data_IF_645519836329
#
_entry.id   IF_645519836329
#
_cell.length_a   1.000
_cell.length_b   1.000
_cell.length_c   1.000
_cell.angle_alpha   90.00
_cell.angle_beta   90.00
_cell.angle_gamma   90.00
#
_symmetry.space_group_name_H-M   'P 1'
#
loop_
_entity.id
_entity.type
_entity.pdbx_description
1 polymer ?
#
# COMPACT_ATOMS: atom_id res chain seq x y z
N UNK A 1 -16.25 16.60 12.58
CA UNK A 1 -15.10 16.99 13.07
C UNK A 1 -13.49 16.33 12.59
N UNK A 2 -13.40 16.25 11.25
CA UNK A 2 -12.01 14.97 10.95
C UNK A 2 -10.77 15.40 11.55
N UNK A 3 -10.71 14.50 12.56
CA UNK A 3 -9.18 15.23 13.12
C UNK A 3 -8.25 14.42 11.63
N UNK A 4 -7.63 15.51 10.71
CA UNK A 4 -6.65 14.94 10.23
C UNK A 4 -5.45 15.18 11.03
N UNK A 5 -5.29 13.97 11.47
CA UNK A 5 -3.67 14.02 11.85
C UNK A 5 -2.82 13.43 10.88
N UNK A 6 -2.71 14.34 9.82
CA UNK A 6 -1.59 14.14 9.04
C UNK A 6 -0.37 14.73 10.12
N UNK A 7 -0.05 13.80 10.29
CA UNK A 7 1.57 13.72 11.33
C UNK A 7 2.29 13.18 9.96
N UNK A 8 2.86 13.55 9.31
CA UNK A 8 3.89 13.29 8.30
C UNK A 8 5.23 12.79 9.00
N UNK A 9 5.42 11.59 8.64
CA UNK A 9 6.42 10.91 8.98
C UNK A 9 7.54 11.92 9.36
N UNK A 10 8.07 12.31 7.69
CA UNK A 10 8.49 13.56 7.79
C UNK A 10 9.06 14.83 8.44
N UNK A 11 7.44 15.25 8.97
CA UNK A 11 7.35 16.03 9.97
C UNK A 11 7.84 15.51 11.56
N UNK A 12 7.48 14.16 11.87
CA UNK A 12 7.69 13.58 13.35
C UNK A 12 9.31 13.36 13.29
N UNK A 13 10.20 13.32 12.08
CA UNK A 13 11.51 13.32 11.97
C UNK A 13 11.91 14.48 11.57
N UNK A 14 11.53 15.58 11.03
CA UNK A 14 11.82 16.91 11.25
C UNK A 14 12.36 17.32 12.71
N UNK A 15 10.80 16.95 13.25
CA UNK A 15 10.87 17.72 14.79
C UNK A 15 12.05 16.87 15.37
N UNK A 16 12.04 16.16 15.16
CA UNK A 16 13.35 15.01 16.00
C UNK A 16 14.96 15.58 15.41
N UNK A 17 15.50 16.28 14.54
CA UNK A 17 16.26 16.63 13.74
C UNK A 17 16.32 18.05 13.92
N UNK A 18 15.46 18.62 14.22
CA UNK A 18 15.48 19.90 14.53
C UNK A 18 15.46 20.61 16.37
N UNK A 19 15.27 19.54 16.82
CA UNK A 19 16.03 19.73 18.58
C UNK A 19 17.05 18.62 18.72
N UNK A 20 17.83 19.35 17.52
CA UNK A 20 19.38 19.52 17.99
C UNK A 20 20.03 20.58 19.22
N UNK A 21 18.68 21.64 19.00
CA UNK A 21 18.79 22.53 20.53
C UNK A 21 18.13 21.73 21.47
N UNK A 22 19.08 21.82 23.10
CA UNK A 22 18.26 21.14 23.90
C UNK A 22 17.52 21.97 24.95
N UNK A 23 17.11 22.78 24.93
CA UNK A 23 16.61 23.51 25.90
C UNK A 23 15.39 23.81 26.33
N UNK A 24 14.67 22.97 26.32
CA UNK A 24 13.41 22.85 26.93
C UNK A 24 12.29 21.82 26.64
N UNK A 25 12.95 20.96 26.77
CA UNK A 25 12.06 18.85 26.98
C UNK A 25 12.23 18.09 27.83
N UNK A 26 11.70 17.48 28.17
CA UNK A 26 12.41 16.35 28.85
C UNK A 26 12.64 15.13 28.48
N UNK A 27 13.71 14.63 28.44
CA UNK A 27 14.32 13.50 27.07
C UNK A 27 13.14 12.56 27.31
N UNK A 28 12.88 12.46 28.40
CA UNK A 28 11.71 10.80 28.44
C UNK A 28 10.47 11.65 28.29
N UNK A 29 9.54 12.43 28.58
CA UNK A 29 8.59 12.81 27.46
C UNK A 29 8.80 12.92 26.41
N UNK A 30 9.83 13.16 25.83
CA UNK A 30 9.50 13.55 24.58
C UNK A 30 9.92 12.19 23.58
N UNK A 31 10.72 10.91 24.86
CA UNK A 31 10.67 9.56 24.25
C UNK A 31 8.99 8.39 24.24
N UNK A 32 8.59 9.20 25.13
CA UNK A 32 6.98 8.56 25.15
C UNK A 32 6.09 9.38 24.17
N UNK A 33 6.48 10.26 23.83
CA UNK A 33 5.51 11.42 22.45
C UNK A 33 5.98 10.42 21.03
N UNK A 34 7.17 10.43 21.02
CA UNK A 34 7.46 9.86 19.60
C UNK A 34 7.09 8.48 20.00
N UNK A 35 7.10 7.35 20.60
CA UNK A 35 6.90 6.08 20.96
C UNK A 35 5.57 6.03 20.19
N UNK A 36 4.41 6.89 20.89
CA UNK A 36 3.34 7.29 21.24
C UNK A 36 3.17 7.31 19.20
N UNK A 37 3.66 8.40 18.91
CA UNK A 37 3.71 8.89 17.55
C UNK A 37 3.27 7.64 16.43
N UNK A 38 4.84 6.91 16.51
CA UNK A 38 5.01 5.91 15.94
C UNK A 38 4.07 4.66 15.97
N UNK A 39 3.48 4.60 17.09
CA UNK A 39 3.07 3.55 17.06
C UNK A 39 1.44 3.58 16.64
N UNK A 40 1.06 4.95 16.76
CA UNK A 40 -0.29 5.54 16.24
C UNK A 40 -0.09 5.63 14.38
N UNK A 41 0.68 6.16 14.18
CA UNK A 41 0.82 5.69 12.93
C UNK A 41 1.21 3.97 12.10
N UNK A 42 1.79 3.22 12.90
CA UNK A 42 1.98 2.13 12.43
C UNK A 42 -0.01 1.47 12.12
N UNK A 43 0.18 1.61 13.80
CA UNK A 43 -1.60 1.28 13.45
C UNK A 43 -3.06 2.00 12.39
N UNK A 44 -2.32 3.37 12.46
CA UNK A 44 -3.11 3.78 11.09
C UNK A 44 -2.93 3.32 9.68
N UNK A 45 -2.26 1.75 9.65
CA UNK A 45 -2.05 1.32 8.35
C UNK A 45 -3.31 1.01 7.38
N UNK A 46 -5.11 1.45 7.91
CA UNK A 46 -5.86 1.25 7.20
C UNK A 46 -5.73 2.66 5.84
N UNK A 47 -4.97 3.53 6.33
CA UNK A 47 -5.44 4.64 5.13
C UNK A 47 -4.60 4.66 4.46
N UNK A 48 -3.49 3.62 3.80
CA UNK A 48 -3.00 3.01 3.00
C UNK A 48 -3.89 2.80 1.60
N UNK A 49 -4.80 1.91 2.77
CA UNK A 49 -5.58 1.52 1.42
C UNK A 49 -5.99 2.46 0.24
N UNK A 50 -5.94 3.41 0.54
CA UNK A 50 -6.67 4.66 -0.65
C UNK A 50 -8.11 4.40 -0.77
N UNK A 51 -9.22 3.97 0.26
CA UNK A 51 -9.99 3.60 0.32
C UNK A 51 -10.47 2.46 -0.38
N UNK A 52 -9.88 1.96 -1.19
CA UNK A 52 -10.12 0.18 -1.50
C UNK A 52 -10.73 -0.55 -0.72
N UNK A 53 -11.58 -1.72 -1.11
CA UNK A 53 -12.33 -2.41 -0.36
C UNK A 53 -11.49 -4.06 -0.57
N UNK A 54 -11.83 -4.95 -0.27
CA UNK A 54 -11.87 -6.16 -0.68
C UNK A 54 -12.28 -6.52 -1.98
N UNK A 55 -11.72 -7.15 -3.06
CA UNK A 55 -9.86 -7.41 -2.95
C UNK A 55 -9.08 -7.14 -2.67
N UNK A 56 -9.11 -5.70 -3.07
CA UNK A 56 -7.75 -5.02 -3.46
C UNK A 56 -6.83 -3.99 -2.16
N UNK A 57 -8.18 -3.99 -0.72
CA UNK A 57 -7.41 -3.61 0.43
C UNK A 57 -6.56 -4.69 0.86
N UNK A 58 -4.96 -4.19 0.55
CA UNK A 58 -4.33 -5.44 1.11
C UNK A 58 -3.61 -4.91 2.77
N UNK A 59 -4.76 -4.32 3.74
CA UNK A 59 -4.52 -4.10 5.17
C UNK A 59 -3.41 -4.43 5.76
N UNK A 60 -2.65 -5.83 5.31
CA UNK A 60 -2.37 -6.61 6.35
C UNK A 60 -0.77 -6.64 5.64
N UNK A 61 -0.72 -6.28 4.41
CA UNK A 61 0.18 -5.76 3.36
C UNK A 61 0.93 -4.15 4.02
N UNK A 62 0.37 -3.49 4.17
CA UNK A 62 0.02 -1.71 4.46
C UNK A 62 0.89 -1.81 5.96
N UNK A 63 -0.54 -2.86 7.06
CA UNK A 63 0.51 -2.88 8.30
C UNK A 63 1.98 -3.32 8.57
N UNK A 64 2.53 -4.52 7.36
CA UNK A 64 3.46 -4.47 7.35
C UNK A 64 4.80 -3.95 6.90
N UNK A 65 4.05 -3.23 5.53
CA UNK A 65 5.26 -2.01 5.22
C UNK A 65 5.44 -0.95 6.46
N UNK A 66 4.41 -0.36 6.77
CA UNK A 66 4.28 0.44 7.71
C UNK A 66 5.56 -0.11 9.18
N UNK A 67 5.39 -1.13 9.66
CA UNK A 67 6.17 -1.89 10.91
C UNK A 67 7.74 -1.75 10.08
N UNK A 68 7.67 -2.14 8.84
CA UNK A 68 9.05 -2.64 8.27
C UNK A 68 9.78 -0.63 8.31
N UNK A 69 9.21 0.12 7.55
CA UNK A 69 9.79 1.39 7.71
C UNK A 69 9.77 1.77 8.89
N UNK A 70 9.42 1.74 9.75
CA UNK A 70 9.37 1.93 10.93
C UNK A 70 10.39 1.50 11.85
N UNK A 71 10.38 0.53 11.85
CA UNK A 71 11.47 -0.33 12.45
C UNK A 71 13.03 0.29 12.54
N UNK A 72 13.16 0.53 11.34
CA UNK A 72 14.38 1.02 10.00
C UNK A 72 14.68 2.60 11.23
N UNK A 73 14.00 3.22 11.06
CA UNK A 73 14.13 4.69 12.08
C UNK A 73 13.92 3.99 13.44
N UNK A 74 13.36 3.24 14.06
CA UNK A 74 13.74 3.55 15.47
C UNK A 74 15.11 2.70 15.73
N UNK A 75 15.74 1.70 15.12
CA UNK A 75 16.82 1.26 15.24
C UNK A 75 17.38 2.40 14.77
N UNK A 76 17.47 3.36 13.67
CA UNK A 76 18.81 4.48 13.84
C UNK A 76 18.50 5.51 14.99
N UNK A 77 17.40 5.65 15.77
CA UNK A 77 17.51 6.40 16.86
C UNK A 77 17.89 5.91 18.20
N UNK A 78 17.22 4.72 18.08
CA UNK A 78 17.80 3.81 19.18
C UNK A 78 19.73 3.92 19.40
N UNK A 79 20.15 3.99 17.81
CA UNK A 79 21.58 3.61 18.14
C UNK A 79 22.22 5.31 18.39
N UNK A 80 21.02 6.29 17.57
CA UNK A 80 21.84 7.38 18.41
C UNK A 80 21.67 8.05 19.89
N UNK A 81 20.71 7.56 20.40
CA UNK A 81 20.68 7.26 22.08
C UNK A 81 21.73 7.01 22.67
N UNK A 82 21.69 5.92 22.41
CA UNK A 82 23.19 4.95 22.73
C UNK A 82 24.63 5.51 22.79
N UNK A 83 24.79 6.48 21.39
CA UNK A 83 26.07 7.07 21.42
C UNK A 83 26.23 8.18 22.37
N UNK A 84 24.23 9.21 22.52
CA UNK A 84 24.92 10.19 23.66
C UNK A 84 24.63 10.10 24.56
N UNK A 85 24.23 8.67 25.07
CA UNK A 85 23.86 8.12 26.60
C UNK A 85 22.55 9.14 27.28
N UNK A 86 21.95 8.62 26.14
CA UNK A 86 20.25 8.97 26.72
C UNK A 86 19.34 8.06 26.74
N UNK A 87 18.95 8.32 27.79
CA UNK A 87 17.14 7.24 27.99
C UNK A 87 17.03 7.07 26.49
N UNK A 88 16.11 5.80 26.43
CA UNK A 88 15.30 5.21 25.33
C UNK A 88 14.66 4.04 25.76
N UNK A 89 14.30 4.59 26.90
CA UNK A 89 13.51 2.80 26.65
C UNK A 89 12.70 1.99 26.19
N UNK A 90 11.38 3.38 26.07
CA UNK A 90 10.01 2.95 25.32
C UNK A 90 10.19 2.44 23.94
N UNK A 91 11.51 3.27 23.51
CA UNK A 91 12.03 2.93 21.83
C UNK A 91 12.46 1.55 21.80
N UNK A 92 13.19 1.67 22.66
CA UNK A 92 13.44 -0.11 22.62
C UNK A 92 12.55 -0.95 22.70
N UNK A 93 11.92 -0.83 23.46
CA UNK A 93 10.47 -1.91 24.07
C UNK A 93 9.74 -1.77 22.05
N UNK A 94 9.54 -0.79 22.09
CA UNK A 94 8.82 -0.95 20.74
C UNK A 94 9.95 -1.61 19.31
N UNK A 95 10.96 -1.59 19.36
CA UNK A 95 12.03 -2.16 18.44
C UNK A 95 11.66 -3.38 18.90
N UNK A 96 11.90 -4.01 19.55
CA UNK A 96 11.91 -5.08 19.96
C UNK A 96 10.12 -5.96 19.97
N UNK A 97 9.29 -5.16 20.11
CA UNK A 97 7.99 -5.70 19.15
C UNK A 97 8.17 -5.78 18.24
N UNK A 98 8.14 -4.63 17.49
CA UNK A 98 8.25 -4.53 15.68
C UNK A 98 9.26 -5.56 15.28
N UNK A 99 10.45 -5.57 15.63
CA UNK A 99 11.72 -6.66 15.27
C UNK A 99 11.24 -8.07 15.34
N UNK A 100 10.35 -8.46 16.19
CA UNK A 100 9.56 -10.17 16.40
C UNK A 100 9.62 -9.97 14.48
N UNK A 101 8.75 -9.17 13.69
CA UNK A 101 8.58 -9.50 12.34
C UNK A 101 9.42 -9.70 11.64
N UNK A 102 10.80 -9.34 11.62
CA UNK A 102 12.31 -9.56 11.31
C UNK A 102 12.88 -9.94 11.31
N UNK A 103 12.55 -10.55 12.50
CA UNK A 103 13.62 -12.29 13.07
C UNK A 103 13.99 -13.00 12.12
N UNK A 104 14.87 -13.58 12.20
CA UNK A 104 14.99 -15.18 11.40
C UNK A 104 14.44 -16.28 11.34
N UNK A 105 13.00 -16.12 12.67
CA UNK A 105 12.21 -17.06 12.95
C UNK A 105 11.39 -17.36 11.41
N UNK A 106 10.84 -18.61 11.58
CA UNK A 106 9.95 -19.38 10.94
C UNK A 106 8.51 -18.47 10.39
N UNK A 107 8.10 -17.85 11.02
CA UNK A 107 6.87 -16.35 11.02
C UNK A 107 7.39 -15.60 10.03
N UNK A 108 8.33 -14.73 10.93
CA UNK A 108 8.74 -13.69 9.93
C UNK A 108 9.06 -14.20 8.42
N UNK A 109 9.70 -15.22 8.55
CA UNK A 109 9.98 -15.31 7.39
C UNK A 109 9.21 -15.46 6.07
N UNK A 110 7.66 -16.12 6.66
CA UNK A 110 6.81 -16.48 6.09
C UNK A 110 6.23 -14.75 6.09
N UNK A 111 5.98 -14.15 6.36
CA UNK A 111 5.67 -13.13 6.96
C UNK A 111 5.88 -12.55 5.75
N UNK A 112 7.24 -12.17 5.27
CA UNK A 112 8.27 -11.38 4.43
C UNK A 112 7.89 -11.97 3.03
N UNK A 113 8.32 -13.33 2.69
CA UNK A 113 7.78 -13.78 1.51
C UNK A 113 6.47 -14.00 0.83
N UNK A 114 5.34 -14.02 2.18
CA UNK A 114 3.83 -13.01 1.35
C UNK A 114 4.21 -11.84 0.90
N UNK A 115 4.36 -11.15 1.91
CA UNK A 115 4.26 -9.42 1.91
C UNK A 115 4.92 -9.10 0.33
N UNK A 116 5.92 -10.13 0.11
CA UNK A 116 7.00 -10.06 -1.24
C UNK A 116 5.84 -10.83 -2.36
N UNK A 117 5.28 -11.39 -2.67
CA UNK A 117 4.26 -12.18 -3.43
C UNK A 117 2.73 -11.57 -3.42
N UNK A 118 2.21 -10.74 -2.33
CA UNK A 118 1.18 -9.82 -2.76
C UNK A 118 1.80 -8.21 -3.26
N UNK A 119 2.71 -7.42 -2.55
CA UNK A 119 3.59 -6.58 -3.31
C UNK A 119 3.75 -6.80 -5.12
N UNK A 120 4.03 -7.67 -5.15
CA UNK A 120 3.75 -8.57 -6.68
C UNK A 120 2.86 -8.51 -7.77
N UNK A 121 1.78 -9.07 -6.96
CA UNK A 121 0.49 -9.46 -7.51
C UNK A 121 -0.11 -8.06 -7.34
N UNK A 122 -0.45 -7.41 -6.78
CA UNK A 122 -1.13 -6.16 -6.49
C UNK A 122 -0.55 -5.24 -7.54
N UNK A 123 0.95 -4.97 -7.25
CA UNK A 123 1.04 -4.15 -8.67
C UNK A 123 0.62 -4.68 -9.99
N UNK A 124 0.28 -5.24 -10.34
CA UNK A 124 -0.40 -6.02 -11.69
C UNK A 124 -1.86 -5.68 -11.82
N UNK A 125 -2.34 -5.75 -10.25
CA UNK A 125 -3.61 -5.24 -10.70
C UNK A 125 -4.29 -3.78 -10.63
N UNK A 126 -2.96 -3.29 -9.83
CA UNK A 126 -2.85 -1.69 -10.00
C UNK A 126 -2.75 -1.38 -11.79
N UNK A 127 -1.99 -1.71 -11.89
CA UNK A 127 -1.38 -1.68 -13.48
C UNK A 127 -2.80 -1.79 -14.39
N UNK A 128 -3.70 -2.93 -13.96
CA UNK A 128 -4.82 -2.78 -14.71
C UNK A 128 -6.07 -2.11 -14.83
N UNK A 129 -5.92 -1.63 -13.19
CA UNK A 129 -7.12 -0.69 -12.51
C UNK A 129 -7.09 0.80 -13.13
N UNK A 130 -5.28 1.07 -14.15
CA UNK A 130 -5.12 2.38 -14.04
C UNK A 130 -5.43 2.34 -15.85
N UNK A 131 -5.33 1.34 -16.15
CA UNK A 131 -5.47 0.76 -17.49
C UNK A 131 -6.97 0.94 -17.81
N UNK A 132 -7.96 0.47 -16.93
CA UNK A 132 -9.43 0.44 -16.78
C UNK A 132 -9.84 1.77 -16.50
N UNK A 133 -9.02 2.93 -15.91
CA UNK A 133 -9.22 3.79 -15.89
C UNK A 133 -10.25 4.29 -14.34
N UNK A 134 -10.06 3.28 -13.63
CA UNK A 134 -10.91 2.75 -12.70
C UNK A 134 -10.20 3.46 -11.03
N UNK A 135 -10.71 5.36 -11.10
CA UNK A 135 -9.76 6.00 -10.27
C UNK A 135 -10.76 5.94 -8.91
N UNK A 136 -12.43 5.43 -9.24
CA UNK A 136 -12.98 5.18 -8.13
C UNK A 136 -12.41 4.47 -6.64
N UNK A 137 -12.63 5.71 -5.65
CA UNK A 137 -11.86 4.76 -4.27
C UNK A 137 -12.97 4.34 -4.07
N UNK A 138 -12.87 2.52 -3.32
CA UNK A 138 -13.49 1.81 -2.99
C UNK A 138 -14.35 1.18 -3.60
N UNK A 139 -15.57 0.09 -3.43
CA UNK A 139 -16.26 -0.72 -4.49
C UNK A 139 -16.47 0.91 -5.77
N UNK A 140 -16.30 0.52 -6.75
CA UNK A 140 -16.97 0.71 -7.99
C UNK A 140 -18.33 1.25 -8.14
N UNK A 141 -18.74 2.28 -7.73
CA UNK A 141 -19.82 2.32 -7.65
C UNK A 141 -20.87 1.81 -8.37
N UNK A 142 -21.87 1.25 -8.87
CA UNK A 142 -22.71 0.54 -10.27
C UNK A 142 -23.56 1.59 -10.34
N UNK A 143 -23.94 3.42 -9.57
CA UNK A 143 -24.35 3.95 -10.05
C UNK A 143 -23.39 5.39 -10.69
N UNK A 144 -22.07 5.09 -10.83
CA UNK A 144 -21.14 5.53 -11.07
C UNK A 144 -20.33 5.25 -12.76
N UNK A 145 -21.02 4.27 -13.05
CA UNK A 145 -20.44 3.70 -13.91
C UNK A 145 -20.01 5.16 -15.35
N UNK A 146 -19.13 6.00 -15.05
CA UNK A 146 -18.75 7.08 -16.24
C UNK A 146 -19.31 6.38 -17.45
N UNK A 147 -20.13 6.53 -17.97
CA UNK A 147 -20.51 6.55 -19.63
C UNK A 147 -19.06 7.15 -20.08
N UNK A 148 -17.82 6.80 -20.93
CA UNK A 148 -17.11 6.45 -21.24
C UNK A 148 -17.69 6.82 -22.64
N UNK A 149 -16.37 8.09 -23.29
CA UNK A 149 -16.79 8.04 -24.84
C UNK A 149 -16.49 7.13 -25.84
N UNK A 150 -16.85 6.62 -26.95
CA UNK A 150 -16.12 6.27 -27.83
C UNK A 150 -14.61 5.99 -28.58
N UNK A 151 -14.33 7.40 -28.01
CA UNK A 151 -12.60 7.41 -28.52
C UNK A 151 -11.77 7.19 -26.82
N UNK A 152 -12.29 7.21 -25.59
CA UNK A 152 -11.50 7.00 -24.48
C UNK A 152 -11.92 5.39 -24.44
N UNK A 153 -13.19 4.56 -24.96
CA UNK A 153 -13.05 3.03 -24.94
C UNK A 153 -12.19 2.65 -26.31
N UNK A 154 -11.78 2.49 -27.59
CA UNK A 154 -11.09 2.80 -27.79
C UNK A 154 -10.00 2.68 -27.81
N UNK A 155 -9.24 4.08 -26.79
CA UNK A 155 -8.30 4.07 -26.31
C UNK A 155 -7.49 2.90 -24.63
N UNK A 156 -8.44 2.65 -24.06
CA UNK A 156 -9.07 1.28 -23.13
C UNK A 156 -8.62 0.17 -23.60
N UNK A 157 -9.35 -0.35 -24.74
CA UNK A 157 -8.83 -1.25 -25.60
C UNK A 157 -7.47 -1.70 -26.11
N UNK A 158 -6.91 -0.18 -26.55
CA UNK A 158 -5.67 -0.50 -26.88
C UNK A 158 -4.52 -0.64 -26.01
N UNK A 159 -4.72 0.23 -25.03
CA UNK A 159 -4.00 -0.43 -23.85
C UNK A 159 -4.08 -1.34 -23.03
N UNK A 160 -5.14 -2.24 -23.06
CA UNK A 160 -5.41 -3.61 -22.58
C UNK A 160 -5.24 -4.49 -23.33
N UNK A 161 -4.63 -4.25 -24.56
CA UNK A 161 -4.63 -5.45 -25.52
C UNK A 161 -2.78 -5.12 -25.52
N UNK A 162 -2.18 -4.06 -25.57
CA UNK A 162 -1.00 -4.32 -25.09
C UNK A 162 -0.57 -4.76 -24.09
N UNK A 163 -1.08 -4.75 -22.74
CA UNK A 163 -1.04 -5.33 -21.47
C UNK A 163 -1.02 -6.33 -21.74
N UNK A 164 -2.32 -7.23 -22.34
CA UNK A 164 -2.60 -8.78 -22.27
C UNK A 164 -0.92 -9.22 -22.93
N UNK A 165 -0.72 -8.74 -24.08
CA UNK A 165 0.73 -9.33 -24.93
C UNK A 165 1.82 -8.81 -23.78
N UNK A 166 2.08 -8.01 -23.47
CA UNK A 166 2.63 -7.97 -21.65
C UNK A 166 2.87 -9.03 -21.03
N UNK A 167 1.83 -9.41 -20.73
CA UNK A 167 1.29 -10.15 -19.61
C UNK A 167 1.99 -11.74 -20.15
N UNK A 168 1.11 -12.15 -21.50
CA UNK A 168 1.39 -13.26 -22.22
C UNK A 168 3.69 -13.61 -22.04
N UNK A 169 3.82 -12.52 -22.51
CA UNK A 169 5.45 -12.73 -22.59
C UNK A 169 6.08 -13.38 -21.29
N UNK A 170 5.44 -12.94 -20.42
CA UNK A 170 5.79 -12.73 -18.76
C UNK A 170 5.44 -14.03 -18.26
N UNK A 171 4.44 -14.51 -19.23
CA UNK A 171 3.78 -16.17 -18.32
C UNK A 171 4.40 -17.17 -19.44
N UNK A 172 5.25 -17.05 -20.63
CA UNK A 172 5.89 -17.80 -21.53
C UNK A 172 7.42 -17.81 -20.61
N UNK A 173 7.79 -16.53 -20.22
CA UNK A 173 9.43 -16.94 -19.58
C UNK A 173 9.55 -17.29 -17.96
N UNK A 174 8.33 -18.05 -17.44
CA UNK A 174 8.49 -19.41 -16.40
C UNK A 174 7.61 -19.09 -15.39
N UNK A 175 7.97 -19.82 -14.23
CA UNK A 175 7.40 -20.33 -13.36
C UNK A 175 7.57 -19.08 -11.95
N UNK A 176 7.88 -17.68 -11.81
CA UNK A 176 7.68 -16.52 -10.96
C UNK A 176 6.46 -16.71 -10.33
N UNK A 177 6.58 -15.93 -9.57
CA UNK A 177 5.33 -14.95 -8.57
C UNK A 177 4.73 -14.26 -9.37
N UNK A 178 5.45 -13.36 -10.17
CA UNK A 178 5.23 -12.33 -11.24
C UNK A 178 4.44 -12.75 -12.34
N UNK A 179 4.18 -14.02 -12.91
CA UNK A 179 4.70 -14.67 -14.19
C UNK A 179 2.74 -15.39 -13.60
N UNK A 180 2.90 -15.42 -12.50
CA UNK A 180 1.50 -16.63 -11.66
C UNK A 180 0.68 -15.86 -11.66
N UNK A 181 0.66 -14.22 -11.15
CA UNK A 181 -0.38 -12.92 -11.18
C UNK A 181 -0.71 -12.83 -12.73
N UNK A 182 0.14 -12.86 -13.89
CA UNK A 182 0.10 -12.29 -15.10
C UNK A 182 -0.96 -13.64 -15.87
N UNK A 183 -1.14 -14.63 -15.16
CA UNK A 183 -2.04 -16.05 -15.25
C UNK A 183 -3.19 -15.78 -14.87
N UNK A 184 -3.39 -15.91 -13.72
CA UNK A 184 -4.41 -14.76 -12.58
C UNK A 184 -5.27 -13.93 -13.74
N UNK A 185 -4.63 -12.93 -14.32
CA UNK A 185 -5.21 -11.55 -14.40
C UNK A 185 -5.87 -11.82 -16.21
N UNK A 186 -4.85 -12.91 -16.75
CA UNK A 186 -5.12 -12.77 -18.33
C UNK A 186 -6.37 -13.58 -18.06
N UNK A 187 -6.40 -14.76 -17.17
CA UNK A 187 -7.41 -15.61 -16.86
C UNK A 187 -9.11 -14.80 -16.98
N UNK A 188 -8.68 -14.22 -16.22
CA UNK A 188 -10.18 -13.10 -15.53
C UNK A 188 -10.42 -11.80 -16.81
N UNK A 189 -9.60 -11.84 -17.42
CA UNK A 189 -9.27 -10.81 -18.42
C UNK A 189 -10.51 -11.46 -19.64
N UNK A 190 -9.69 -12.64 -19.96
CA UNK A 190 -10.39 -13.52 -20.91
C UNK A 190 -11.88 -14.11 -20.85
N UNK A 191 -11.91 -14.16 -19.27
CA UNK A 191 -13.55 -14.82 -19.01
C UNK A 191 -14.88 -13.43 -19.09
N UNK A 192 -13.94 -12.14 -18.73
CA UNK A 192 -14.78 -11.31 -18.21
C UNK A 192 -14.94 -10.16 -19.39
N UNK A 193 -13.93 -9.83 -20.41
CA UNK A 193 -13.45 -8.70 -20.81
C UNK A 193 -14.55 -7.91 -21.88
N UNK A 194 -15.60 -8.47 -22.00
CA UNK A 194 -16.74 -8.63 -22.91
C UNK A 194 -17.73 -7.36 -22.16
N UNK A 195 -17.70 -8.45 -20.68
CA UNK A 195 -18.44 -7.49 -19.83
C UNK A 195 -17.26 -6.04 -18.75
N UNK A 196 -16.55 -5.86 -19.41
CA UNK A 196 -15.94 -4.42 -19.18
C UNK A 196 -16.17 -3.12 -20.03
N UNK A 197 -16.60 -3.58 -21.18
CA UNK A 197 -16.82 -2.29 -22.05
C UNK A 197 -18.46 -2.69 -22.43
N UNK A 198 -19.62 -2.45 -21.98
CA UNK A 198 -21.02 -1.74 -22.30
C UNK A 198 -20.95 -0.64 -23.56
N UNK A 199 -21.69 -1.31 -24.42
CA UNK A 199 -21.65 -0.71 -25.39
C UNK A 199 -22.64 0.62 -25.15
N UNK A 200 -22.35 1.34 -25.85
CA UNK A 200 -23.28 3.10 -25.31
C UNK A 200 -24.62 3.11 -25.46
N UNK A 201 -24.85 2.04 -26.57
CA UNK A 201 -26.57 1.46 -27.03
C UNK A 201 -27.34 1.08 -26.17
N UNK A 202 -26.92 0.70 -24.92
CA UNK A 202 -27.30 0.32 -23.46
C UNK A 202 -28.23 1.23 -23.22
N UNK A 203 -27.80 2.26 -23.06
CA UNK A 203 -27.99 3.22 -21.84
C UNK A 203 -29.01 4.21 -22.39
N UNK A 204 -29.38 4.33 -23.98
CA UNK A 204 -30.37 5.29 -24.69
C UNK A 204 -32.11 4.68 -24.63
N UNK A 205 -32.56 3.31 -23.93
CA UNK A 205 -33.54 2.62 -23.72
C UNK A 205 -34.15 2.83 -22.93
N UNK A 206 -33.76 3.70 -21.73
CA UNK A 206 -34.51 3.93 -20.30
C UNK A 206 -35.28 5.04 -20.33
N UNK A 207 -35.26 6.00 -21.55
CA UNK A 207 -35.98 6.99 -21.07
C UNK A 207 -36.64 7.56 -22.44
N UNK A 208 -38.11 6.46 -22.00
CA UNK A 208 -39.28 7.18 -22.23
C UNK A 208 -40.10 7.23 -21.55
#
# INVERSE_FOLDING_TARGET
MVIKNEYDVDQIFHAFKKKQNPEYINPDEFNISVSYLIVSWILSYRKDSNGDRFPFSLLYLDLYKRCREMYREIEKYVLFCKNTNQECEHLERLKNIVGKLFSGNKHAKRAKESARKLTVINRRFDEMRRILKMHDVGDIPRDRLTIKSDEEIGEIKKNLMQFKTKLKSKVKSGKSCDANACKIILKYLNRHEDKLFLPSKMVNRGRK
#
